data_IF_851285170026
#
_entry.id   IF_851285170026
#
_cell.length_a   1.000
_cell.length_b   1.000
_cell.length_c   1.000
_cell.angle_alpha   90.00
_cell.angle_beta   90.00
_cell.angle_gamma   90.00
#
_symmetry.space_group_name_H-M   'P 1'
#
loop_
_entity.id
_entity.type
_entity.pdbx_description
1 polymer ?
#
# COMPACT_ATOMS: atom_id res chain seq x y z
N UNK A 1 3.74 4.72 16.38
CA UNK A 1 2.81 4.16 15.44
C UNK A 1 1.55 4.20 15.86
N UNK A 2 0.80 4.17 14.30
CA UNK A 2 -0.33 4.86 14.63
C UNK A 2 -1.59 3.42 13.99
N UNK A 3 -1.87 3.03 14.92
CA UNK A 3 -3.07 1.60 14.26
C UNK A 3 -4.11 1.58 14.84
N UNK A 4 -5.51 0.99 14.34
CA UNK A 4 -6.70 1.08 14.57
C UNK A 4 -6.63 -0.57 15.02
N UNK A 5 -7.48 -0.97 16.41
CA UNK A 5 -7.18 -2.14 16.80
C UNK A 5 -8.66 -3.01 16.30
N UNK A 6 -8.80 -3.22 14.90
CA UNK A 6 -9.10 -3.86 14.02
C UNK A 6 -8.08 -5.10 13.68
N UNK A 7 -9.16 -5.71 12.71
CA UNK A 7 -8.02 -7.01 11.97
C UNK A 7 -7.05 -6.51 11.57
N UNK A 8 -7.10 -5.26 10.57
CA UNK A 8 -5.50 -5.80 9.66
C UNK A 8 -4.71 -4.51 10.74
N UNK A 9 -5.13 -3.24 11.80
CA UNK A 9 -4.12 -2.81 12.54
C UNK A 9 -3.80 -3.99 13.64
N UNK A 10 -4.37 -4.56 13.82
CA UNK A 10 -3.56 -5.86 14.78
C UNK A 10 -2.78 -6.20 14.41
N UNK A 11 -3.03 -7.04 12.97
CA UNK A 11 -2.05 -7.67 12.46
C UNK A 11 -0.31 -7.17 12.07
N UNK A 12 -0.77 -5.73 11.61
CA UNK A 12 0.09 -5.22 11.32
C UNK A 12 0.52 -4.13 12.46
N UNK A 13 0.42 -4.06 13.55
CA UNK A 13 0.63 -3.45 14.88
C UNK A 13 1.99 -4.61 15.35
N UNK A 14 1.95 -5.98 15.36
CA UNK A 14 2.55 -6.64 16.47
C UNK A 14 3.96 -7.05 15.40
N UNK A 15 3.75 -6.61 14.04
CA UNK A 15 4.85 -6.87 12.79
C UNK A 15 5.41 -5.61 12.88
N UNK A 16 5.17 -4.08 12.99
CA UNK A 16 5.69 -3.09 13.07
C UNK A 16 6.42 -3.17 14.22
N UNK A 17 5.82 -3.14 15.28
CA UNK A 17 7.12 -3.14 16.72
C UNK A 17 8.50 -4.31 16.59
N UNK A 18 7.82 -5.02 16.43
CA UNK A 18 9.08 -6.32 16.11
C UNK A 18 9.99 -5.55 14.79
N UNK A 19 9.60 -5.61 13.93
CA UNK A 19 10.63 -5.65 12.61
C UNK A 19 11.16 -3.81 12.74
N UNK A 20 10.57 -3.05 13.15
CA UNK A 20 11.49 -1.42 12.99
C UNK A 20 11.96 -1.20 14.26
N UNK A 21 12.15 -2.13 15.09
CA UNK A 21 12.97 -2.55 16.39
C UNK A 21 14.38 -3.17 15.90
N UNK A 22 14.16 -4.21 15.40
CA UNK A 22 15.18 -5.55 14.52
C UNK A 22 15.85 -4.62 13.87
N UNK A 23 15.18 -3.63 13.17
CA UNK A 23 15.69 -2.87 11.64
C UNK A 23 16.67 -1.08 12.55
N UNK A 24 16.47 -1.21 14.35
CA UNK A 24 17.20 -0.10 14.73
C UNK A 24 16.48 1.14 15.34
N UNK A 25 15.45 1.16 14.90
CA UNK A 25 14.57 2.36 14.94
C UNK A 25 13.69 2.37 16.45
N UNK A 26 13.79 3.50 17.19
CA UNK A 26 13.16 3.39 18.62
C UNK A 26 11.83 3.82 18.09
N UNK A 27 11.05 2.76 19.03
CA UNK A 27 9.61 2.57 18.40
C UNK A 27 9.06 3.59 19.62
N UNK A 28 8.22 4.12 19.43
CA UNK A 28 7.36 4.63 20.39
C UNK A 28 5.43 4.15 20.13
N UNK A 29 5.32 3.45 21.08
CA UNK A 29 4.26 2.42 21.03
C UNK A 29 2.87 3.13 21.74
N UNK A 30 2.15 3.84 21.48
CA UNK A 30 0.99 4.17 22.09
C UNK A 30 -0.26 3.22 22.66
N UNK A 31 0.13 2.27 21.68
CA UNK A 31 -1.13 1.20 22.06
C UNK A 31 -2.08 1.08 20.73
N UNK A 32 -2.93 0.38 20.18
CA UNK A 32 -4.14 0.63 19.28
C UNK A 32 -5.12 1.39 20.03
N UNK A 33 -5.80 2.07 19.03
CA UNK A 33 -7.11 2.98 19.34
C UNK A 33 -8.25 2.36 18.78
N UNK A 34 -9.46 2.36 19.28
CA UNK A 34 -10.57 1.93 18.77
C UNK A 34 -11.21 2.47 17.34
N UNK A 35 -11.24 1.57 16.15
CA UNK A 35 -11.87 2.63 15.01
C UNK A 35 -12.99 3.31 14.89
N UNK A 36 -12.72 4.39 14.15
CA UNK A 36 -13.64 5.91 14.93
C UNK A 36 -13.82 6.28 16.08
N UNK A 37 -12.34 6.18 16.78
CA UNK A 37 -11.98 7.34 17.42
C UNK A 37 -12.40 8.56 16.81
N UNK A 38 -12.66 9.25 17.88
CA UNK A 38 -12.19 11.14 17.31
C UNK A 38 -11.29 11.75 18.35
N UNK A 39 -11.28 11.48 19.71
CA UNK A 39 -10.26 12.40 20.60
C UNK A 39 -8.84 11.71 20.54
N UNK A 40 -7.76 12.01 19.91
CA UNK A 40 -6.77 11.74 20.06
C UNK A 40 -5.56 12.60 21.06
N UNK A 41 -6.24 13.19 21.63
CA UNK A 41 -5.73 13.85 22.38
C UNK A 41 -4.54 13.56 23.27
N UNK A 42 -4.39 12.48 23.92
CA UNK A 42 -3.84 11.25 24.49
C UNK A 42 -2.28 11.02 23.64
N UNK A 43 -2.78 10.52 22.72
CA UNK A 43 -1.64 9.77 21.64
C UNK A 43 -1.01 10.45 20.63
N UNK A 44 -1.35 12.06 21.02
CA UNK A 44 -0.92 13.38 20.32
C UNK A 44 -0.10 13.99 21.36
N UNK A 45 -0.21 13.62 23.02
CA UNK A 45 0.32 14.32 23.70
C UNK A 45 1.93 12.99 24.08
N UNK A 46 1.56 11.86 23.95
CA UNK A 46 2.67 11.10 23.49
C UNK A 46 3.75 11.25 22.77
N UNK A 47 3.40 11.66 21.65
CA UNK A 47 3.87 11.76 20.35
C UNK A 47 5.10 12.85 20.48
N UNK A 48 4.34 13.92 21.19
CA UNK A 48 4.84 15.36 21.50
C UNK A 48 6.07 15.28 22.42
N UNK A 49 5.82 14.15 23.58
CA UNK A 49 6.94 14.46 25.05
C UNK A 49 8.17 12.93 24.62
N UNK A 50 7.74 11.92 23.29
CA UNK A 50 8.41 11.35 22.66
C UNK A 50 9.02 12.15 21.89
N UNK A 51 9.12 12.75 20.97
CA UNK A 51 9.68 13.89 20.35
C UNK A 51 9.93 12.89 18.96
N UNK A 52 8.81 12.16 18.43
CA UNK A 52 9.17 11.09 17.58
C UNK A 52 9.46 12.37 15.86
N UNK A 53 9.46 10.98 15.12
CA UNK A 53 10.18 12.14 13.97
C UNK A 53 9.22 11.49 12.43
N UNK A 54 9.07 10.01 12.81
CA UNK A 54 8.27 9.19 12.08
C UNK A 54 6.71 8.58 12.12
N UNK A 55 5.48 9.33 11.79
CA UNK A 55 4.52 8.49 11.89
C UNK A 55 4.21 7.14 11.05
N UNK A 56 4.14 6.21 11.24
CA UNK A 56 3.73 4.83 10.41
C UNK A 56 2.86 4.04 11.10
N UNK A 57 1.93 3.62 10.05
CA UNK A 57 0.50 2.75 10.80
C UNK A 57 -0.32 2.58 9.99
N UNK A 58 -1.33 1.83 9.97
CA UNK A 58 -2.73 1.74 9.02
C UNK A 58 -3.58 2.38 9.78
N UNK A 59 -5.41 2.96 8.90
CA UNK A 59 -6.22 3.27 9.44
C UNK A 59 -7.04 3.96 8.67
N UNK A 60 -8.27 4.07 8.56
CA UNK A 60 -9.12 4.47 7.65
C UNK A 60 -9.14 6.03 7.62
N UNK A 61 -9.69 6.76 6.47
CA UNK A 61 -9.55 8.27 6.10
C UNK A 61 -9.77 9.11 7.29
N UNK A 62 -11.01 9.06 7.79
CA UNK A 62 -11.47 9.31 9.16
C UNK A 62 -10.36 9.94 10.11
N UNK A 63 -10.41 8.27 10.42
CA UNK A 63 -9.61 7.93 11.69
C UNK A 63 -7.86 9.04 11.44
N UNK A 64 -7.52 9.08 10.48
CA UNK A 64 -6.31 9.63 9.68
C UNK A 64 -6.39 11.03 9.88
N UNK A 65 -7.21 11.52 9.93
CA UNK A 65 -8.06 12.78 9.57
C UNK A 65 -7.68 13.45 11.23
N UNK A 66 -8.19 12.75 12.08
CA UNK A 66 -8.79 13.18 13.57
C UNK A 66 -7.11 13.04 14.41
N UNK A 67 -6.50 12.16 14.30
CA UNK A 67 -5.32 11.61 15.12
C UNK A 67 -4.54 13.06 13.91
N UNK A 68 -4.09 12.54 13.23
CA UNK A 68 -3.19 14.31 12.70
C UNK A 68 -3.76 15.03 12.87
N UNK A 69 -4.81 15.61 12.57
CA UNK A 69 -4.57 17.08 13.50
C UNK A 69 -4.66 17.27 14.39
N UNK A 70 -5.20 16.24 15.64
CA UNK A 70 -4.63 16.50 16.69
C UNK A 70 -3.31 16.53 17.30
N UNK A 71 -2.41 15.52 16.39
CA UNK A 71 -0.71 15.48 16.65
C UNK A 71 -0.03 17.15 16.16
N UNK A 72 -0.69 17.58 15.06
CA UNK A 72 -0.10 18.87 14.65
C UNK A 72 -0.75 19.76 15.48
N UNK A 73 -2.01 20.16 16.55
CA UNK A 73 -2.54 20.54 17.01
C UNK A 73 -1.55 20.31 18.70
N UNK A 74 -1.09 19.49 19.00
CA UNK A 74 0.07 19.37 19.80
C UNK A 74 1.16 19.80 19.98
N UNK A 75 1.86 20.12 18.51
CA UNK A 75 2.93 20.64 17.42
C UNK A 75 3.53 19.86 17.77
N UNK A 76 3.66 18.71 17.23
CA UNK A 76 4.32 17.55 17.22
C UNK A 76 4.88 17.81 16.02
N UNK A 77 6.38 17.89 15.46
CA UNK A 77 6.94 17.89 14.14
C UNK A 77 7.55 16.43 13.46
N UNK A 78 6.83 16.13 12.37
CA UNK A 78 6.65 15.21 11.70
C UNK A 78 7.74 15.44 10.54
N UNK A 79 8.65 14.77 10.24
CA UNK A 79 9.73 14.02 9.26
C UNK A 79 9.24 13.82 8.25
N UNK A 80 8.66 12.08 8.69
CA UNK A 80 7.67 11.34 7.96
C UNK A 80 6.21 10.73 7.81
N UNK A 81 5.11 10.54 7.27
CA UNK A 81 4.31 10.11 7.30
C UNK A 81 4.15 8.98 6.74
N UNK A 82 3.48 7.35 7.48
CA UNK A 82 3.88 6.61 5.81
C UNK A 82 2.26 5.55 6.46
N UNK A 83 1.38 5.64 5.55
CA UNK A 83 0.05 4.99 6.25
C UNK A 83 -0.24 3.93 4.56
N UNK A 84 -1.11 3.20 5.52
CA UNK A 84 -1.71 1.80 4.63
C UNK A 84 -3.37 2.33 4.92
N UNK A 85 -4.09 1.51 3.80
CA UNK A 85 -5.51 2.10 3.97
C UNK A 85 -5.82 3.55 3.58
N UNK A 86 -6.10 4.82 4.12
CA UNK A 86 -6.34 5.76 4.33
C UNK A 86 -5.14 6.43 2.58
N UNK A 87 -4.41 5.67 2.59
CA UNK A 87 -3.14 6.30 1.26
C UNK A 87 -3.43 5.38 0.21
N UNK A 88 -3.91 4.27 -0.01
CA UNK A 88 -4.22 3.42 -0.74
C UNK A 88 -4.70 3.89 -2.33
N UNK A 89 -6.20 4.40 -2.28
CA UNK A 89 -7.15 4.82 -3.22
C UNK A 89 -6.98 5.92 -3.53
N UNK A 90 -6.74 6.79 -4.58
CA UNK A 90 -6.62 8.11 -5.22
C UNK A 90 -8.08 8.48 -4.76
N UNK A 91 -9.13 7.93 -4.52
CA UNK A 91 -10.45 8.86 -3.83
C UNK A 91 -10.39 8.69 -1.98
N UNK A 92 -9.75 8.28 -1.28
CA UNK A 92 -9.34 8.13 -0.10
C UNK A 92 -8.38 9.30 0.40
N UNK A 93 -7.33 9.50 -0.95
CA UNK A 93 -6.40 10.43 -0.59
C UNK A 93 -6.42 11.62 -1.08
N UNK A 94 -7.62 11.36 -2.12
CA UNK A 94 -8.18 13.11 -2.36
C UNK A 94 -9.22 13.33 -1.44
N UNK A 95 -10.23 12.42 -0.36
CA UNK A 95 -10.40 12.89 0.96
C UNK A 95 -9.83 13.68 1.62
N UNK A 96 -8.54 13.42 1.76
CA UNK A 96 -7.30 13.78 3.08
C UNK A 96 -7.09 15.46 2.73
N UNK A 97 -7.45 15.49 1.31
CA UNK A 97 -7.08 17.32 0.50
C UNK A 97 -5.75 17.60 1.21
N UNK A 98 -5.42 18.86 1.59
CA UNK A 98 -3.89 19.12 1.65
C UNK A 98 -3.19 18.19 2.32
N UNK A 99 -3.71 17.39 3.46
CA UNK A 99 -2.90 16.32 3.85
C UNK A 99 -2.63 15.05 3.45
N UNK A 100 -2.68 14.51 2.25
CA UNK A 100 -2.51 14.06 1.21
C UNK A 100 -0.85 14.37 0.70
N UNK A 101 -0.58 15.78 0.30
CA UNK A 101 0.28 16.00 -0.39
C UNK A 101 1.85 15.39 0.59
N UNK A 102 3.15 14.86 0.01
CA UNK A 102 3.95 14.12 0.87
C UNK A 102 3.45 12.65 1.71
N UNK A 103 2.06 12.24 1.56
CA UNK A 103 1.82 11.07 2.51
C UNK A 103 2.67 10.09 1.65
N UNK A 104 3.13 9.03 2.41
CA UNK A 104 3.60 7.94 1.92
C UNK A 104 2.74 6.70 2.30
N UNK A 105 2.91 5.60 1.56
CA UNK A 105 2.05 4.42 1.36
C UNK A 105 3.21 2.80 0.60
N UNK A 106 2.85 1.97 0.65
CA UNK A 106 3.18 1.14 -0.09
C UNK A 106 2.52 1.11 -1.82
N UNK A 107 3.39 0.96 -2.32
CA UNK A 107 2.59 0.49 -3.77
C UNK A 107 2.87 -1.04 -4.39
N UNK A 108 1.33 -1.44 -5.12
CA UNK A 108 1.06 -2.93 -5.07
C UNK A 108 1.60 -2.29 -6.64
N UNK A 109 1.17 -1.76 -7.34
CA UNK A 109 1.18 -2.06 -8.71
C UNK A 109 1.03 -0.30 -9.59
N UNK A 110 1.68 -0.03 -10.86
CA UNK A 110 1.54 1.40 -11.15
C UNK A 110 1.80 1.05 -12.70
N UNK A 111 1.50 1.60 -13.54
CA UNK A 111 1.71 1.67 -14.96
C UNK A 111 2.47 1.24 -15.46
N UNK A 112 3.71 2.23 -14.83
CA UNK A 112 5.24 1.90 -14.91
C UNK A 112 5.84 0.95 -14.56
N UNK A 113 5.57 -0.41 -13.89
CA UNK A 113 5.53 -1.68 -13.65
C UNK A 113 5.75 -2.28 -14.80
N UNK A 114 7.17 -3.57 -15.13
CA UNK A 114 7.54 -3.86 -16.30
C UNK A 114 6.61 -4.90 -17.25
N UNK A 115 5.55 -5.15 -16.03
CA UNK A 115 5.15 -6.50 -16.05
C UNK A 115 4.14 -6.80 -17.30
N UNK A 116 4.33 -8.06 -17.32
CA UNK A 116 3.17 -8.10 -18.75
C UNK A 116 2.57 -9.04 -18.53
N UNK A 117 1.18 -9.76 -18.97
CA UNK A 117 0.74 -11.32 -18.79
C UNK A 117 0.78 -11.88 -19.68
N UNK A 118 0.96 -12.82 -18.85
CA UNK A 118 1.15 -14.22 -20.14
C UNK A 118 0.15 -14.73 -20.40
N UNK A 119 -1.21 -14.36 -20.02
CA UNK A 119 -2.76 -14.70 -20.51
C UNK A 119 -2.43 -13.80 -21.82
N UNK A 120 -2.62 -12.79 -21.84
CA UNK A 120 -2.75 -11.86 -23.22
C UNK A 120 -2.24 -11.05 -23.55
N UNK A 121 -0.97 -11.24 -23.14
CA UNK A 121 0.17 -9.80 -23.76
C UNK A 121 0.12 -8.57 -23.38
N UNK A 122 -0.57 -8.24 -22.51
CA UNK A 122 -0.71 -6.81 -22.15
C UNK A 122 -0.06 -6.45 -21.39
N UNK A 123 0.19 -5.04 -21.26
CA UNK A 123 1.63 -4.58 -20.45
C UNK A 123 1.09 -3.82 -19.34
N UNK A 124 1.53 -3.54 -18.30
CA UNK A 124 1.12 -2.79 -17.23
C UNK A 124 0.70 -1.23 -17.90
N UNK A 125 1.88 -0.78 -18.51
CA UNK A 125 1.46 0.88 -19.23
C UNK A 125 -0.20 0.83 -20.15
N UNK A 126 0.12 -0.42 -21.19
CA UNK A 126 -1.13 -0.69 -22.24
C UNK A 126 -2.57 -0.63 -21.75
N UNK A 127 -2.78 -1.56 -20.09
CA UNK A 127 -3.87 -2.11 -19.03
C UNK A 127 -4.18 -0.51 -18.89
N UNK A 128 -3.52 -0.19 -18.46
CA UNK A 128 -4.02 1.58 -17.81
C UNK A 128 -4.17 2.24 -18.94
N UNK A 129 -3.26 2.88 -20.03
CA UNK A 129 -4.02 3.56 -20.97
C UNK A 129 -5.19 3.26 -21.50
N UNK A 130 -5.79 1.86 -21.92
CA UNK A 130 -7.50 1.61 -21.94
C UNK A 130 -8.31 1.88 -20.62
N UNK A 131 -8.07 1.21 -19.54
CA UNK A 131 -8.69 2.08 -18.37
C UNK A 131 -8.91 3.52 -18.32
N UNK A 132 -8.22 4.40 -18.41
CA UNK A 132 -8.09 5.82 -18.47
C UNK A 132 -8.92 6.31 -19.53
N UNK A 133 -9.06 5.60 -20.67
CA UNK A 133 -9.99 6.03 -21.94
C UNK A 133 -11.10 5.43 -21.37
N UNK A 134 -11.15 4.84 -20.69
CA UNK A 134 -12.89 4.37 -20.32
C UNK A 134 -13.57 5.15 -19.39
N UNK A 135 -12.20 5.27 -17.88
CA UNK A 135 -12.65 5.76 -16.58
C UNK A 135 -12.30 6.98 -16.63
N UNK A 136 -11.32 8.19 -17.37
CA UNK A 136 -11.42 9.42 -17.22
C UNK A 136 -9.82 9.32 -15.97
N UNK A 137 -9.23 7.95 -15.29
CA UNK A 137 -8.15 8.13 -14.55
C UNK A 137 -7.56 7.04 -14.57
N UNK A 138 -6.22 6.95 -14.05
CA UNK A 138 -5.21 6.28 -13.61
C UNK A 138 -5.95 4.99 -13.16
N UNK A 139 -5.84 3.76 -13.72
CA UNK A 139 -6.38 2.36 -12.72
C UNK A 139 -5.52 2.45 -11.41
N UNK A 140 -6.55 2.06 -10.72
CA UNK A 140 -6.24 2.14 -8.98
C UNK A 140 -5.43 0.72 -8.68
N UNK A 141 -4.79 0.70 -8.06
CA UNK A 141 -4.04 -0.78 -7.55
C UNK A 141 -4.78 -1.57 -7.12
N UNK A 142 -5.73 -1.76 -6.13
CA UNK A 142 -6.99 -2.90 -6.28
C UNK A 142 -7.47 -3.33 -7.55
N UNK A 143 -7.61 -2.58 -8.60
CA UNK A 143 -8.64 -3.03 -9.62
C UNK A 143 -7.93 -3.86 -10.40
N UNK A 144 -5.74 -3.58 -10.95
CA UNK A 144 -5.29 -4.00 -11.12
C UNK A 144 -4.87 -5.67 -10.83
N UNK A 145 -5.15 -5.84 -9.03
CA UNK A 145 -5.17 -6.98 -8.77
C UNK A 145 -6.08 -7.59 -8.77
N UNK A 146 -7.72 -7.58 -8.77
CA UNK A 146 -8.51 -7.70 -9.36
C UNK A 146 -8.50 -8.37 -11.30
N UNK A 147 -8.16 -7.59 -11.83
CA UNK A 147 -7.46 -8.29 -13.20
C UNK A 147 -7.06 -9.34 -12.93
N UNK A 148 -5.66 -9.08 -12.38
CA UNK A 148 -4.65 -10.41 -12.28
C UNK A 148 -5.39 -11.45 -11.66
N UNK A 149 -6.27 -11.12 -10.32
CA UNK A 149 -7.17 -12.58 -10.27
C UNK A 149 -7.77 -13.44 -11.40
N UNK A 150 -8.29 -12.55 -11.91
CA UNK A 150 -9.12 -13.42 -13.22
C UNK A 150 -8.04 -13.79 -14.50
N UNK A 151 -6.99 -13.17 -14.30
CA UNK A 151 -6.02 -13.65 -15.37
C UNK A 151 -5.24 -14.98 -14.47
N UNK A 152 -5.36 -15.06 -13.17
CA UNK A 152 -4.60 -16.63 -12.28
C UNK A 152 -6.16 -17.69 -12.71
N UNK A 153 -7.10 -17.37 -12.57
CA UNK A 153 -8.23 -17.93 -12.43
C UNK A 153 -8.25 -18.95 -14.55
N UNK A 154 -8.56 -18.05 -15.18
CA UNK A 154 -8.26 -18.48 -16.43
C UNK A 154 -7.27 -19.73 -17.23
N UNK A 155 -5.92 -18.95 -16.37
CA UNK A 155 -4.65 -19.98 -16.49
C UNK A 155 -4.57 -21.26 -15.55
N UNK A 156 -5.32 -20.76 -14.71
CA UNK A 156 -5.49 -22.21 -13.99
C UNK A 156 -6.16 -22.92 -14.29
N UNK A 157 -6.98 -22.99 -14.94
CA UNK A 157 -8.37 -23.67 -15.84
C UNK A 157 -7.44 -24.21 -16.84
N UNK A 158 -6.90 -23.43 -17.90
CA UNK A 158 -5.95 -23.67 -18.78
C UNK A 158 -4.87 -24.88 -18.63
N UNK A 159 -4.46 -24.83 -17.02
CA UNK A 159 -3.51 -25.78 -16.48
C UNK A 159 -3.92 -27.29 -16.16
N UNK A 160 -5.43 -27.03 -15.66
CA UNK A 160 -5.90 -28.07 -14.95
C UNK A 160 -6.75 -29.07 -16.44
N UNK A 161 -6.83 -28.37 -17.29
CA UNK A 161 -7.75 -29.02 -18.58
C UNK A 161 -8.71 -29.50 -18.22
N UNK A 162 -9.26 -29.06 -16.90
CA UNK A 162 -10.99 -29.60 -17.05
C UNK A 162 -11.55 -29.13 -15.69
N UNK A 163 -12.81 -28.85 -15.46
CA UNK A 163 -13.40 -28.17 -14.03
C UNK A 163 -13.54 -29.09 -12.49
N UNK A 164 -12.78 -30.24 -12.79
CA UNK A 164 -12.84 -30.65 -11.44
C UNK A 164 -12.01 -30.25 -10.55
N UNK A 165 -12.69 -30.21 -9.10
CA UNK A 165 -12.02 -29.46 -8.21
C UNK A 165 -10.77 -29.78 -7.88
N UNK A 166 -10.41 -30.97 -7.90
CA UNK A 166 -9.31 -31.47 -7.07
C UNK A 166 -8.47 -31.61 -8.08
N UNK A 167 -8.68 -31.39 -9.22
CA UNK A 167 -7.68 -31.03 -10.41
C UNK A 167 -7.35 -29.45 -10.24
N UNK A 168 -8.78 -28.59 -10.34
CA UNK A 168 -8.13 -27.53 -10.68
C UNK A 168 -7.27 -27.15 -8.97
N UNK A 169 -7.48 -27.38 -7.66
CA UNK A 169 -6.94 -27.45 -6.58
C UNK A 169 -5.52 -27.63 -6.73
N UNK A 170 -5.07 -28.47 -7.31
CA UNK A 170 -3.79 -29.71 -7.43
C UNK A 170 -2.98 -27.77 -8.78
N UNK A 171 -3.91 -27.73 -9.75
CA UNK A 171 -3.35 -26.59 -10.74
C UNK A 171 -2.86 -25.50 -10.19
N UNK A 172 -3.87 -25.07 -8.96
CA UNK A 172 -3.69 -23.76 -8.62
C UNK A 172 -2.23 -23.46 -7.59
N UNK A 173 -2.08 -24.50 -6.87
CA UNK A 173 -0.96 -25.01 -6.37
C UNK A 173 0.25 -25.43 -7.36
N UNK A 174 0.47 -25.62 -8.49
CA UNK A 174 1.49 -25.68 -9.19
C UNK A 174 1.70 -24.51 -10.47
N UNK A 175 0.79 -23.91 -10.18
CA UNK A 175 0.54 -22.60 -11.09
C UNK A 175 2.45 -21.54 -11.17
N UNK A 176 2.78 -21.43 -11.73
CA UNK A 176 3.69 -19.94 -12.37
C UNK A 176 3.68 -19.34 -13.47
N UNK A 177 3.05 -18.13 -13.18
CA UNK A 177 3.09 -17.41 -14.48
C UNK A 177 3.00 -15.70 -14.30
N UNK A 178 3.63 -15.04 -15.10
CA UNK A 178 3.18 -13.56 -15.32
C UNK A 178 2.22 -13.14 -14.98
N UNK A 179 1.98 -12.12 -14.73
CA UNK A 179 0.49 -11.23 -15.11
C UNK A 179 0.89 -9.73 -14.50
N UNK A 180 0.09 -8.69 -14.79
CA UNK A 180 -0.01 -7.65 -14.68
C UNK A 180 0.78 -7.07 -13.54
N UNK A 181 0.74 -7.73 -12.30
CA UNK A 181 1.27 -7.36 -11.08
C UNK A 181 2.06 -8.08 -10.67
N UNK A 182 3.08 -8.47 -11.60
CA UNK A 182 4.29 -9.63 -11.43
C UNK A 182 4.07 -10.87 -11.47
N UNK A 183 5.04 -11.28 -10.84
CA UNK A 183 5.52 -12.93 -11.10
C UNK A 183 4.35 -13.54 -9.75
N UNK A 184 3.74 -14.48 -10.58
CA UNK A 184 2.80 -15.61 -9.40
C UNK A 184 3.82 -16.52 -9.25
N UNK A 185 4.19 -17.44 -8.27
CA UNK A 185 4.24 -18.76 -7.65
C UNK A 185 3.74 -19.03 -6.83
N UNK A 186 3.30 -20.29 -6.39
CA UNK A 186 2.51 -20.22 -4.92
C UNK A 186 3.54 -21.37 -4.51
N UNK A 187 4.30 -20.98 -3.88
CA UNK A 187 6.17 -21.36 -3.26
C UNK A 187 6.49 -21.05 -2.13
N UNK A 188 5.19 -20.38 -1.25
CA UNK A 188 5.04 -20.33 0.22
C UNK A 188 4.13 -20.75 0.58
N UNK A 189 4.09 -21.10 2.35
CA UNK A 189 2.84 -22.25 3.02
C UNK A 189 2.85 -21.52 4.22
N UNK A 190 1.86 -21.36 4.16
CA UNK A 190 1.37 -20.72 6.00
C UNK A 190 0.08 -22.00 6.36
N UNK A 191 0.36 -21.92 7.66
CA UNK A 191 -1.09 -22.78 8.11
C UNK A 191 -1.59 -23.74 7.00
N UNK A 192 -0.89 -24.32 6.12
CA UNK A 192 -1.17 -25.25 4.92
C UNK A 192 -1.80 -24.93 3.91
N UNK A 193 -1.53 -23.65 4.38
CA UNK A 193 -2.38 -22.47 3.05
C UNK A 193 -1.18 -22.49 2.03
N UNK A 194 -0.92 -22.54 0.52
CA UNK A 194 -0.05 -21.78 -0.58
C UNK A 194 -0.37 -20.58 -0.62
N UNK A 195 0.62 -20.37 -0.88
CA UNK A 195 0.76 -18.32 -1.27
C UNK A 195 1.79 -17.65 -2.18
N UNK A 196 1.60 -16.80 -2.65
CA UNK A 196 2.54 -16.05 -3.42
C UNK A 196 2.70 -14.79 -3.09
N UNK A 197 3.58 -13.95 -3.10
CA UNK A 197 4.59 -12.61 -2.36
C UNK A 197 4.11 -12.08 -3.74
N UNK A 198 3.47 -10.80 -3.57
CA UNK A 198 3.49 -9.72 -4.25
C UNK A 198 4.65 -9.19 -4.36
N UNK A 199 5.05 -8.33 -5.28
CA UNK A 199 5.85 -6.81 -5.60
C UNK A 199 5.34 -6.15 -4.59
N UNK A 200 5.98 -5.53 -4.12
CA UNK A 200 5.76 -3.93 -3.43
C UNK A 200 6.85 -3.01 -3.45
N UNK A 201 6.74 -1.81 -3.66
CA UNK A 201 7.59 -0.47 -3.55
C UNK A 201 6.85 0.36 -2.63
N UNK A 202 8.27 1.48 -2.26
CA UNK A 202 7.61 2.64 -1.42
C UNK A 202 6.92 3.89 -2.26
N UNK A 203 5.93 4.38 -2.11
CA UNK A 203 5.43 5.67 -3.23
C UNK A 203 5.48 6.73 -2.00
N UNK A 204 5.02 7.87 -2.87
CA UNK A 204 4.43 8.70 -1.95
C UNK A 204 3.61 9.87 -3.00
N UNK A 205 2.48 10.37 -2.36
CA UNK A 205 1.39 11.40 -2.86
C UNK A 205 2.44 12.14 -3.47
N UNK A 206 2.42 12.93 -4.24
CA UNK A 206 2.80 14.35 -4.44
C UNK A 206 2.02 14.72 -5.55
N UNK A 207 2.05 16.17 -5.34
CA UNK A 207 1.16 17.33 -6.50
C UNK A 207 1.78 17.46 -7.54
N UNK A 208 1.38 17.12 -8.43
CA UNK A 208 1.55 17.45 -10.12
C UNK A 208 1.78 19.21 -10.54
N UNK A 209 2.25 19.69 -11.49
CA UNK A 209 2.32 21.41 -12.04
C UNK A 209 1.06 21.86 -12.08
N UNK A 210 -0.02 20.45 -11.70
CA UNK A 210 -1.41 21.33 -12.08
C UNK A 210 -2.09 21.14 -10.93
N UNK A 211 -1.80 20.36 -9.68
CA UNK A 211 -1.98 20.52 -8.22
C UNK A 211 -2.73 19.34 -7.89
N UNK A 212 -2.35 17.94 -9.00
CA UNK A 212 -2.96 16.62 -9.30
C UNK A 212 -2.51 15.97 -8.21
N UNK A 213 -2.68 14.85 -7.48
CA UNK A 213 -2.15 13.99 -6.99
C UNK A 213 -1.36 13.16 -7.13
N UNK A 214 -0.82 12.45 -7.64
CA UNK A 214 0.38 11.66 -8.57
C UNK A 214 0.84 11.03 -7.22
N UNK A 215 0.57 8.97 -7.63
CA UNK A 215 1.61 8.31 -7.01
C UNK A 215 2.83 7.94 -7.02
N UNK A 216 3.94 8.69 -7.17
CA UNK A 216 5.20 8.75 -7.01
C UNK A 216 6.18 6.98 -6.60
N UNK A 217 6.49 6.27 -7.13
CA UNK A 217 7.27 5.53 -7.01
C UNK A 217 8.80 6.29 -6.36
N UNK A 218 9.13 6.12 -5.00
CA UNK A 218 10.47 7.06 -4.34
C UNK A 218 11.22 5.32 -3.74
N UNK A 219 10.97 4.62 -3.51
CA UNK A 219 11.61 3.18 -3.76
C UNK A 219 11.16 2.17 -3.85
N UNK A 220 12.51 1.24 -4.59
CA UNK A 220 12.25 0.00 -5.11
C UNK A 220 13.67 -0.81 -4.17
N UNK A 221 13.88 -0.83 -3.62
CA UNK A 221 15.15 -1.70 -2.88
C UNK A 221 14.75 -2.99 -2.88
N UNK A 222 13.85 -3.63 -3.14
CA UNK A 222 13.29 -4.80 -2.71
C UNK A 222 12.58 -5.27 -4.04
N UNK A 223 12.50 -4.40 -5.17
CA UNK A 223 12.60 -4.68 -6.51
C UNK A 223 13.08 -3.77 -7.05
N UNK A 224 14.66 -4.13 -7.82
CA UNK A 224 15.14 -2.78 -8.27
C UNK A 224 14.83 -2.61 -9.74
N UNK A 225 14.12 -3.89 -10.29
CA UNK A 225 13.72 -3.64 -12.18
C UNK A 225 12.35 -3.26 -12.00
N UNK A 226 11.88 -2.58 -11.09
CA UNK A 226 10.37 -1.56 -10.96
C UNK A 226 11.07 -0.10 -11.27
N UNK A 227 11.18 0.73 -11.78
CA UNK A 227 11.36 1.98 -12.06
C UNK A 227 11.54 2.60 -10.81
N UNK A 228 12.20 3.75 -10.47
CA UNK A 228 11.95 4.88 -9.30
C UNK A 228 11.31 5.72 -10.37
N UNK A 229 10.10 6.53 -10.07
CA UNK A 229 9.44 7.86 -10.80
C UNK A 229 9.42 8.75 -10.55
N UNK A 230 9.87 8.76 -9.24
CA UNK A 230 10.88 10.08 -8.46
C UNK A 230 11.48 9.98 -7.00
N UNK A 231 11.52 11.30 -6.51
CA UNK A 231 12.24 11.01 -5.34
C UNK A 231 11.60 11.65 -4.19
N UNK A 232 11.70 11.72 -3.20
CA UNK A 232 11.43 12.10 -2.03
C UNK A 232 11.08 13.20 -1.82
N UNK A 233 10.09 14.12 -1.78
CA UNK A 233 9.87 15.38 -1.32
C UNK A 233 8.68 15.83 0.41
N UNK A 234 9.16 16.43 0.90
CA UNK A 234 8.70 17.47 1.83
C UNK A 234 7.10 17.79 1.52
N UNK A 235 5.94 17.41 1.85
CA UNK A 235 4.54 17.93 1.38
C UNK A 235 4.22 18.30 2.64
N UNK A 236 2.46 18.85 2.34
CA UNK A 236 1.95 18.80 3.49
C UNK A 236 1.11 17.76 4.85
N UNK A 237 1.62 16.93 4.58
CA UNK A 237 2.17 15.80 5.54
C UNK A 237 3.20 16.06 6.54
N UNK A 238 4.27 16.61 6.13
CA UNK A 238 5.43 16.71 6.88
C UNK A 238 5.46 18.23 7.72
N UNK A 239 5.93 18.41 8.56
CA UNK A 239 6.18 19.77 9.30
C UNK A 239 7.49 20.28 10.12
N UNK A 240 8.59 19.20 9.59
CA UNK A 240 10.00 19.20 10.11
C UNK A 240 10.67 19.15 8.05
N UNK A 241 11.18 20.75 7.80
CA UNK A 241 11.87 20.93 7.10
C UNK A 241 13.41 20.50 7.09
#
# INVERSE_FOLDING_TARGET
LLFANDTDGTSWHDLFVRRLAEDGYTVVDPGQYPSGTTDFTSLATTFKNEEIDVIAGTNIPPDFMNSYNAIIAAGVEVGCVTMGKCALLQSDVEALGDLADGLMTQVWWAPTNPFKSDLTGITCAEINEKYKAENGRVMPQPTAFAYAGLELAVQTFIKAGTTNKDAVYKAIGELKCETIVGPVNYNGELGGLKYSNSVLTGGQWQRDENGELQLIIIDNSLYPDIPITGQYQPGNATTKN
#
